data_IF_415447613709
#
_entry.id   IF_415447613709
#
_cell.length_a   1.000
_cell.length_b   1.000
_cell.length_c   1.000
_cell.angle_alpha   90.00
_cell.angle_beta   90.00
_cell.angle_gamma   90.00
#
_symmetry.space_group_name_H-M   'P 1'
#
loop_
_entity.id
_entity.type
_entity.pdbx_description
1 polymer ?
#
# COMPACT_ATOMS: atom_id res chain seq x y z
N UNK A 1 65.56 -30.36 -15.78
CA UNK A 1 63.75 -30.48 -16.33
C UNK A 1 63.58 -31.80 -16.11
N UNK A 2 62.67 -31.99 -14.90
CA UNK A 2 62.20 -33.27 -13.82
C UNK A 2 61.65 -34.38 -15.35
N UNK A 3 62.17 -35.54 -14.57
CA UNK A 3 61.69 -36.63 -15.91
C UNK A 3 59.93 -36.65 -16.48
N UNK A 4 59.48 -36.00 -15.63
CA UNK A 4 57.63 -36.29 -15.51
C UNK A 4 57.62 -35.11 -16.89
N UNK A 5 58.22 -33.75 -16.68
CA UNK A 5 58.43 -32.71 -17.74
C UNK A 5 58.00 -33.21 -19.06
N UNK A 6 59.25 -34.13 -19.30
CA UNK A 6 59.62 -34.87 -20.48
C UNK A 6 58.55 -35.51 -20.79
N UNK A 7 57.61 -36.40 -20.32
CA UNK A 7 56.82 -37.08 -20.41
C UNK A 7 55.13 -36.72 -20.80
N UNK A 8 55.32 -35.54 -20.04
CA UNK A 8 54.29 -34.21 -20.27
C UNK A 8 54.35 -33.87 -21.89
N UNK A 9 55.51 -33.72 -22.20
CA UNK A 9 55.46 -32.73 -23.14
C UNK A 9 55.87 -33.80 -24.52
N UNK A 10 55.67 -34.71 -24.73
CA UNK A 10 55.07 -36.16 -25.54
C UNK A 10 54.04 -36.73 -25.75
N UNK A 11 53.69 -36.75 -24.23
CA UNK A 11 52.04 -37.27 -24.38
C UNK A 11 51.49 -35.43 -25.40
N UNK A 12 51.81 -34.13 -24.56
CA UNK A 12 51.13 -33.22 -25.31
C UNK A 12 51.42 -33.15 -26.78
N UNK A 13 52.73 -33.44 -27.63
CA UNK A 13 52.86 -33.97 -29.20
C UNK A 13 51.72 -35.08 -29.82
N UNK A 14 52.16 -35.82 -28.61
CA UNK A 14 51.01 -36.85 -29.46
C UNK A 14 49.43 -36.90 -29.34
N UNK A 15 49.04 -36.28 -28.13
CA UNK A 15 47.51 -35.29 -28.46
C UNK A 15 47.60 -34.47 -29.95
N UNK A 16 48.69 -33.42 -29.89
CA UNK A 16 48.64 -32.52 -30.63
C UNK A 16 48.37 -33.03 -32.46
N UNK A 17 49.39 -33.98 -32.33
CA UNK A 17 49.01 -34.58 -33.72
C UNK A 17 47.86 -35.87 -33.94
N UNK A 18 47.25 -36.67 -33.18
CA UNK A 18 46.00 -37.33 -33.09
C UNK A 18 44.71 -36.76 -33.33
N UNK A 19 44.71 -35.46 -32.88
CA UNK A 19 43.74 -34.67 -32.65
C UNK A 19 43.22 -34.73 -34.33
N UNK A 20 42.02 -34.59 -34.59
CA UNK A 20 41.44 -34.17 -35.82
C UNK A 20 41.68 -32.08 -35.86
N UNK A 21 42.27 -31.79 -36.57
CA UNK A 21 42.66 -29.96 -36.21
C UNK A 21 41.32 -29.60 -36.84
N UNK A 22 40.97 -29.24 -35.98
CA UNK A 22 39.33 -28.59 -35.65
C UNK A 22 40.00 -26.81 -36.35
N UNK A 23 39.42 -26.70 -37.25
CA UNK A 23 39.40 -25.36 -38.44
C UNK A 23 39.11 -24.65 -37.34
N UNK A 24 39.93 -23.58 -36.65
CA UNK A 24 39.87 -22.03 -36.15
C UNK A 24 38.65 -22.61 -34.85
N UNK A 25 39.61 -23.29 -33.84
CA UNK A 25 39.31 -23.48 -32.49
C UNK A 25 38.62 -22.39 -31.37
N UNK A 26 39.66 -21.39 -31.59
CA UNK A 26 38.91 -20.00 -31.01
C UNK A 26 37.72 -19.61 -31.50
N UNK A 27 37.22 -19.80 -32.79
CA UNK A 27 35.80 -18.95 -33.03
C UNK A 27 34.60 -20.16 -32.09
N UNK A 28 35.24 -21.73 -32.32
CA UNK A 28 34.34 -23.06 -31.57
C UNK A 28 34.27 -22.28 -30.15
N UNK A 29 35.41 -22.04 -29.39
CA UNK A 29 35.15 -21.87 -28.32
C UNK A 29 34.63 -20.57 -27.76
N UNK A 30 34.42 -19.39 -29.01
CA UNK A 30 33.61 -18.08 -28.88
C UNK A 30 32.05 -18.34 -28.73
N UNK A 31 31.81 -19.03 -29.56
CA UNK A 31 30.18 -19.57 -29.96
C UNK A 31 30.05 -20.18 -29.00
N UNK A 32 30.54 -20.84 -28.05
CA UNK A 32 30.15 -21.77 -27.29
C UNK A 32 30.19 -21.44 -25.74
N UNK A 33 31.29 -20.00 -25.42
CA UNK A 33 31.18 -19.06 -24.46
C UNK A 33 29.70 -18.08 -24.67
N UNK A 34 29.35 -17.83 -25.73
CA UNK A 34 28.32 -16.80 -26.29
C UNK A 34 27.33 -17.18 -25.70
N UNK A 35 26.99 -18.41 -26.13
CA UNK A 35 25.57 -19.68 -25.73
C UNK A 35 25.63 -19.70 -24.44
N UNK A 36 26.84 -20.33 -23.95
CA UNK A 36 26.38 -20.60 -22.29
C UNK A 36 26.43 -19.19 -21.66
N UNK A 37 26.85 -18.05 -22.25
CA UNK A 37 26.76 -16.54 -21.85
C UNK A 37 24.85 -16.33 -21.69
N UNK A 38 24.87 -16.47 -23.18
CA UNK A 38 23.19 -16.08 -23.23
C UNK A 38 22.15 -17.46 -22.46
N UNK A 39 22.50 -18.11 -21.71
CA UNK A 39 21.55 -19.35 -20.49
C UNK A 39 21.39 -18.57 -19.54
N UNK A 40 22.36 -17.31 -19.10
CA UNK A 40 21.59 -16.55 -18.00
C UNK A 40 20.13 -16.18 -18.09
N UNK A 41 19.84 -16.38 -17.16
CA UNK A 41 17.92 -16.83 -17.21
C UNK A 41 17.96 -15.24 -17.31
N UNK A 42 16.66 -14.82 -18.02
CA UNK A 42 16.44 -13.22 -17.80
C UNK A 42 15.97 -12.78 -16.58
N UNK A 43 16.77 -11.16 -16.01
CA UNK A 43 16.83 -11.26 -14.61
C UNK A 43 15.60 -10.48 -14.93
N UNK A 44 14.34 -11.65 -14.28
CA UNK A 44 13.16 -10.72 -14.48
C UNK A 44 13.28 -10.29 -12.65
N UNK A 45 13.44 -8.67 -13.25
CA UNK A 45 13.34 -7.47 -12.39
C UNK A 45 12.14 -7.68 -11.77
N UNK A 46 12.33 -8.26 -10.52
CA UNK A 46 11.35 -8.42 -9.38
C UNK A 46 11.27 -7.50 -8.84
N UNK A 47 9.99 -6.94 -9.61
CA UNK A 47 9.13 -5.38 -9.07
C UNK A 47 8.66 -5.47 -7.88
N UNK A 48 8.39 -6.36 -7.18
CA UNK A 48 8.12 -7.02 -5.94
C UNK A 48 8.60 -5.99 -4.70
N UNK A 49 9.65 -5.76 -4.99
CA UNK A 49 10.40 -5.08 -3.86
C UNK A 49 9.79 -3.43 -3.54
N UNK A 50 9.01 -2.90 -4.45
CA UNK A 50 8.11 -1.65 -4.04
C UNK A 50 6.59 -1.71 -3.40
N UNK A 51 6.09 -3.27 -3.69
CA UNK A 51 4.52 -3.11 -3.31
C UNK A 51 4.86 -3.73 -1.74
N UNK A 52 6.04 -4.16 -1.44
CA UNK A 52 6.09 -4.67 0.04
C UNK A 52 6.27 -3.21 1.08
N UNK A 53 6.71 -1.95 0.99
CA UNK A 53 7.00 -0.88 1.59
C UNK A 53 5.50 -0.28 2.07
N UNK A 54 4.44 -0.31 1.23
CA UNK A 54 3.30 0.08 1.24
C UNK A 54 2.11 -0.61 2.24
N UNK A 55 2.29 -2.10 2.40
CA UNK A 55 2.10 -2.60 3.77
C UNK A 55 2.78 -2.40 5.07
N UNK A 56 3.70 -2.26 5.06
CA UNK A 56 4.71 -1.92 6.26
C UNK A 56 4.40 -0.24 6.64
N UNK A 57 4.06 0.76 5.72
CA UNK A 57 3.29 2.24 5.93
C UNK A 57 1.84 2.11 6.40
N UNK A 58 1.04 1.32 5.74
CA UNK A 58 0.21 1.13 6.41
C UNK A 58 -0.50 0.37 7.85
N UNK A 59 0.81 -0.77 8.03
CA UNK A 59 0.22 -1.21 9.39
C UNK A 59 1.30 -0.60 10.27
N UNK A 60 2.04 0.46 10.28
CA UNK A 60 2.80 1.70 11.16
C UNK A 60 1.63 2.76 11.66
N UNK A 61 0.88 2.99 10.49
CA UNK A 61 -0.48 3.93 10.76
C UNK A 61 -1.28 3.31 11.57
N UNK A 62 -1.95 2.25 11.40
CA UNK A 62 -2.35 1.54 12.03
C UNK A 62 -2.25 1.52 13.69
N UNK A 63 -1.05 1.12 13.54
CA UNK A 63 -0.47 0.86 15.36
C UNK A 63 -0.41 2.00 15.42
N UNK A 64 -0.38 3.19 15.20
CA UNK A 64 0.15 4.15 15.87
C UNK A 64 -1.17 5.14 15.87
N UNK A 65 -2.48 5.00 15.27
CA UNK A 65 -3.96 4.88 15.29
C UNK A 65 -4.49 4.11 16.47
N UNK A 66 -4.16 2.89 16.53
CA UNK A 66 -4.93 1.93 17.33
C UNK A 66 -3.95 2.61 19.01
N UNK A 67 -2.45 2.62 19.29
CA UNK A 67 -2.01 3.25 20.11
C UNK A 67 -2.14 4.65 21.00
N UNK A 68 -3.10 5.45 19.52
CA UNK A 68 -3.59 7.09 20.00
C UNK A 68 -5.33 6.43 20.47
N UNK A 69 -5.81 6.00 19.83
CA UNK A 69 -6.95 5.44 20.42
C UNK A 69 -7.20 5.04 21.90
N UNK A 70 -6.41 3.67 21.90
CA UNK A 70 -6.05 3.27 23.29
C UNK A 70 -5.39 4.36 24.41
N UNK A 71 -4.69 4.94 24.32
CA UNK A 71 -3.90 5.70 25.16
C UNK A 71 -4.39 6.96 25.12
N UNK A 72 -4.73 7.86 24.76
CA UNK A 72 -5.43 9.48 24.18
C UNK A 72 -7.19 9.38 24.48
N UNK A 73 -7.56 7.99 24.00
CA UNK A 73 -9.07 8.21 24.05
C UNK A 73 -9.74 6.71 24.96
N UNK A 74 -9.64 6.75 25.79
CA UNK A 74 -10.41 5.85 27.00
C UNK A 74 -11.77 5.87 26.47
N UNK A 75 -12.31 4.78 25.35
CA UNK A 75 -14.08 4.49 25.60
C UNK A 75 -15.15 5.83 25.97
N UNK A 76 -14.18 7.56 25.69
CA UNK A 76 -14.84 8.77 25.87
C UNK A 76 -15.62 9.19 24.50
N UNK A 77 -15.08 9.30 23.42
CA UNK A 77 -15.55 9.44 21.62
C UNK A 77 -16.17 8.37 21.21
N UNK A 78 -15.96 7.09 21.20
CA UNK A 78 -17.57 6.42 20.81
C UNK A 78 -18.88 6.26 21.54
N UNK A 79 -18.62 6.37 22.95
CA UNK A 79 -19.69 6.76 23.44
C UNK A 79 -20.49 8.43 23.06
N UNK A 80 -19.52 8.96 23.18
CA UNK A 80 -20.03 10.48 22.63
C UNK A 80 -20.90 10.66 21.30
N UNK A 81 -20.08 9.76 20.88
CA UNK A 81 -20.48 10.00 19.25
C UNK A 81 -21.74 9.32 18.88
N UNK A 82 -22.00 7.94 20.03
CA UNK A 82 -23.23 7.70 19.64
C UNK A 82 -24.32 7.88 20.05
N UNK A 83 -23.81 8.29 21.28
CA UNK A 83 -24.76 9.15 22.35
C UNK A 83 -24.91 10.59 21.52
N UNK A 84 -24.08 10.74 20.66
CA UNK A 84 -24.92 12.63 19.71
C UNK A 84 -25.84 11.84 18.40
N UNK A 85 -25.00 11.00 18.11
CA UNK A 85 -26.60 10.52 17.05
C UNK A 85 -27.53 10.16 17.88
N UNK A 86 -27.71 9.12 18.56
CA UNK A 86 -29.05 8.48 19.38
C UNK A 86 -29.33 9.68 19.79
N UNK A 87 -28.86 11.02 20.41
CA UNK A 87 -29.27 12.00 21.17
C UNK A 87 -30.35 12.81 19.96
N UNK A 88 -29.48 13.29 19.20
CA UNK A 88 -30.26 14.11 17.92
C UNK A 88 -31.20 13.24 17.51
N UNK A 89 -31.16 11.62 17.19
CA UNK A 89 -32.61 11.05 16.71
C UNK A 89 -33.61 11.27 17.86
N UNK A 90 -33.63 11.78 19.20
CA UNK A 90 -34.44 11.72 19.79
C UNK A 90 -34.79 13.36 20.49
N UNK A 91 -34.13 13.86 20.27
CA UNK A 91 -33.77 15.60 20.21
C UNK A 91 -35.11 16.23 18.90
N UNK A 92 -35.16 15.87 17.80
CA UNK A 92 -35.89 16.08 16.67
C UNK A 92 -37.76 16.26 17.26
N UNK A 93 -38.21 17.12 17.74
CA UNK A 93 -39.53 17.44 18.15
C UNK A 93 -40.56 16.85 17.19
N UNK A 94 -40.98 16.37 17.04
CA UNK A 94 -42.24 15.59 16.35
C UNK A 94 -43.68 16.60 16.46
N UNK A 95 -43.99 17.28 15.32
CA UNK A 95 -45.88 17.43 14.94
C UNK A 95 -46.54 16.80 15.84
N UNK A 96 -47.32 17.44 16.42
CA UNK A 96 -48.34 16.53 17.25
C UNK A 96 -49.49 16.09 15.96
N UNK A 97 -49.74 16.17 14.84
CA UNK A 97 -50.17 15.39 13.81
C UNK A 97 -49.23 14.35 13.12
N UNK A 98 -48.42 13.79 13.55
CA UNK A 98 -46.79 13.29 12.56
C UNK A 98 -47.68 11.82 12.08
N UNK A 99 -48.45 11.01 12.61
CA UNK A 99 -49.04 9.90 13.00
C UNK A 99 -50.19 10.06 11.81
N UNK A 100 -50.69 11.50 11.74
CA UNK A 100 -51.76 11.55 10.33
C UNK A 100 -50.86 12.06 9.04
N UNK A 101 -49.53 12.47 9.26
CA UNK A 101 -48.80 12.91 7.84
C UNK A 101 -48.81 12.35 7.52
N UNK A 102 -48.71 12.10 5.58
CA UNK A 102 -48.27 11.41 4.69
C UNK A 102 -46.65 11.08 4.28
N UNK A 103 -46.09 10.11 4.02
CA UNK A 103 -44.62 9.87 3.63
C UNK A 103 -44.16 11.08 3.01
N UNK A 104 -44.67 11.94 2.12
CA UNK A 104 -43.93 12.96 0.90
C UNK A 104 -43.87 14.24 2.28
N UNK A 105 -44.51 14.70 3.61
CA UNK A 105 -45.49 15.56 3.95
C UNK A 105 -43.94 15.86 5.37
N UNK A 106 -43.79 13.98 5.94
CA UNK A 106 -42.91 13.32 6.75
C UNK A 106 -41.44 13.42 6.40
N UNK A 107 -41.40 13.89 5.32
CA UNK A 107 -39.86 13.26 4.40
C UNK A 107 -39.60 15.39 4.39
N UNK A 108 -40.30 15.96 3.81
CA UNK A 108 -40.13 17.77 3.67
C UNK A 108 -40.01 18.25 5.49
N UNK A 109 -40.74 17.74 6.11
CA UNK A 109 -40.29 18.46 7.42
C UNK A 109 -39.39 17.62 7.81
N UNK A 110 -38.59 16.45 7.82
CA UNK A 110 -37.29 16.10 8.32
C UNK A 110 -36.05 16.64 7.76
N UNK A 111 -36.16 16.80 6.59
CA UNK A 111 -35.48 17.73 5.55
C UNK A 111 -34.89 19.26 5.90
N UNK A 112 -36.55 20.21 5.97
CA UNK A 112 -36.18 20.78 6.41
C UNK A 112 -35.72 21.53 8.24
N UNK A 113 -35.93 20.39 9.17
CA UNK A 113 -35.20 20.39 10.12
C UNK A 113 -33.81 20.06 10.28
N UNK A 114 -33.12 19.16 9.46
CA UNK A 114 -31.96 18.53 9.10
C UNK A 114 -31.68 20.25 9.11
N UNK A 115 -31.94 20.95 7.92
CA UNK A 115 -31.41 21.94 6.96
C UNK A 115 -31.11 23.19 7.61
N UNK A 116 -32.24 23.28 8.69
CA UNK A 116 -32.49 24.70 10.12
C UNK A 116 -31.19 24.30 11.03
N UNK A 117 -30.87 23.33 11.26
CA UNK A 117 -29.76 22.59 12.50
C UNK A 117 -28.99 22.65 12.21
N UNK A 118 -28.33 22.23 10.39
CA UNK A 118 -27.11 22.51 9.68
C UNK A 118 -26.87 23.58 9.22
N UNK A 119 -27.58 24.76 9.46
CA UNK A 119 -27.87 26.19 9.15
C UNK A 119 -26.98 26.72 10.62
N UNK A 120 -27.46 26.45 12.05
CA UNK A 120 -27.47 26.82 12.78
C UNK A 120 -25.88 26.69 13.44
N UNK A 121 -25.83 25.07 13.49
CA UNK A 121 -24.12 24.54 13.49
C UNK A 121 -23.50 25.40 12.86
N UNK A 122 -23.31 25.54 11.23
CA UNK A 122 -22.56 26.10 10.46
C UNK A 122 -22.57 28.12 11.39
N UNK A 123 -23.28 28.48 11.82
CA UNK A 123 -23.88 29.90 12.30
C UNK A 123 -22.46 29.90 13.95
N UNK A 124 -22.88 29.49 14.44
CA UNK A 124 -21.98 28.91 15.76
C UNK A 124 -20.35 28.83 15.27
N UNK A 125 -19.79 27.27 14.42
CA UNK A 125 -18.70 27.46 14.28
C UNK A 125 -18.16 28.51 13.75
N UNK A 126 -18.92 29.82 13.11
CA UNK A 126 -18.33 30.26 11.97
C UNK A 126 -18.26 32.07 13.13
N UNK A 127 -18.76 31.50 14.16
CA UNK A 127 -18.99 32.45 15.59
C UNK A 127 -17.39 32.41 16.39
N UNK A 128 -17.13 31.22 16.69
CA UNK A 128 -16.19 30.69 17.37
C UNK A 128 -14.86 30.98 16.12
N UNK A 129 -15.45 30.96 15.08
CA UNK A 129 -13.81 30.96 14.19
C UNK A 129 -13.60 32.55 14.81
N UNK A 130 -14.49 33.23 14.52
CA UNK A 130 -14.53 34.90 14.89
C UNK A 130 -14.21 35.46 15.81
N UNK A 131 -14.79 35.04 16.43
CA UNK A 131 -13.73 34.94 18.37
C UNK A 131 -12.51 34.73 18.62
N UNK A 132 -11.98 33.83 17.87
CA UNK A 132 -10.60 33.33 17.90
C UNK A 132 -9.44 34.42 17.21
N UNK A 133 -10.21 35.01 16.01
CA UNK A 133 -9.16 35.75 15.39
C UNK A 133 -9.43 37.01 15.49
N UNK A 134 -9.91 37.53 16.61
CA UNK A 134 -10.14 38.46 17.02
C UNK A 134 -9.33 39.30 18.68
N UNK A 135 -8.85 37.77 18.63
CA UNK A 135 -7.67 37.25 19.71
C UNK A 135 -6.54 36.94 19.38
#
# INVERSE_FOLDING_TARGET
MKQEDKQYEKWLAEVKSRQPILDNPEELTASILDRISGISPPKKQRKFLIGAWASGIAATLLLLLFINDTCFTPVSQRTGKQNEYDNWSNSIPLPANWEEMRLQEKNIYLSSQYTQHRKFRKAQILQVIKEKRLK
#
